data_IF_977196657909
#
_entry.id   IF_977196657909
#
_cell.length_a   1.000
_cell.length_b   1.000
_cell.length_c   1.000
_cell.angle_alpha   90.00
_cell.angle_beta   90.00
_cell.angle_gamma   90.00
#
_symmetry.space_group_name_H-M   'P 1'
#
loop_
_entity.id
_entity.type
_entity.pdbx_description
1 polymer ?
#
# COMPACT_ATOMS: atom_id res chain seq x y z
N UNK A 1 -13.11 -3.75 -8.39
CA UNK A 1 -14.30 -3.76 -9.37
C UNK A 1 -14.31 -5.24 -10.28
N UNK A 2 -15.23 -5.46 -11.04
CA UNK A 2 -15.24 -6.15 -11.82
C UNK A 2 -16.27 -6.29 -12.85
N UNK A 3 -16.50 -6.73 -13.77
CA UNK A 3 -17.58 -7.31 -14.69
C UNK A 3 -17.46 -8.51 -15.01
N UNK A 4 -19.21 -9.05 -14.85
CA UNK A 4 -19.19 -10.40 -15.16
C UNK A 4 -20.59 -10.38 -15.87
N UNK A 5 -20.34 -11.35 -16.19
CA UNK A 5 -21.51 -12.10 -17.12
C UNK A 5 -22.01 -13.87 -17.14
N UNK A 6 -23.03 -13.63 -16.41
CA UNK A 6 -23.77 -15.05 -16.40
C UNK A 6 -24.23 -15.71 -17.56
N UNK A 7 -23.83 -16.69 -17.97
CA UNK A 7 -24.18 -17.55 -18.81
C UNK A 7 -25.33 -18.66 -18.57
N UNK A 8 -26.35 -18.99 -18.49
CA UNK A 8 -27.71 -19.82 -17.96
C UNK A 8 -27.16 -21.09 -18.72
N UNK A 9 -26.79 -21.96 -18.18
CA UNK A 9 -26.56 -23.35 -19.06
C UNK A 9 -26.69 -24.56 -18.16
N UNK A 10 -27.26 -25.29 -18.64
CA UNK A 10 -27.34 -26.50 -17.83
C UNK A 10 -26.14 -27.78 -18.23
N UNK A 11 -25.93 -27.33 -20.01
CA UNK A 11 -24.61 -28.29 -20.61
C UNK A 11 -23.42 -27.42 -20.07
N UNK A 12 -22.74 -27.65 -19.20
CA UNK A 12 -21.13 -26.87 -18.93
C UNK A 12 -20.00 -27.46 -19.53
N UNK A 13 -19.52 -26.78 -20.63
CA UNK A 13 -18.64 -27.37 -21.46
C UNK A 13 -17.22 -27.69 -20.77
N UNK A 14 -16.52 -28.38 -21.10
CA UNK A 14 -15.22 -28.69 -20.79
C UNK A 14 -14.66 -27.37 -20.37
N UNK A 15 -13.16 -27.17 -19.74
CA UNK A 15 -12.91 -25.87 -19.84
C UNK A 15 -11.75 -25.63 -21.20
N UNK A 16 -11.19 -26.96 -21.40
CA UNK A 16 -10.19 -27.55 -22.94
C UNK A 16 -10.79 -26.93 -24.08
N UNK A 17 -12.61 -27.12 -24.00
CA UNK A 17 -13.57 -26.46 -25.29
C UNK A 17 -13.06 -25.43 -25.34
N UNK A 18 -13.72 -24.95 -23.97
CA UNK A 18 -13.51 -23.22 -24.20
C UNK A 18 -12.06 -22.60 -24.44
N UNK A 19 -11.22 -22.91 -24.29
CA UNK A 19 -9.42 -22.52 -24.55
C UNK A 19 -9.46 -22.94 -25.61
N UNK A 20 -9.94 -24.05 -26.38
CA UNK A 20 -9.24 -23.84 -28.06
C UNK A 20 -10.04 -23.04 -28.52
N UNK A 21 -11.28 -22.62 -28.44
CA UNK A 21 -12.44 -21.75 -29.10
C UNK A 21 -11.89 -20.22 -28.79
N UNK A 22 -11.24 -20.07 -27.69
CA UNK A 22 -10.94 -18.60 -27.55
C UNK A 22 -9.59 -18.30 -28.04
N UNK A 23 -8.41 -19.85 -28.59
CA UNK A 23 -7.06 -19.27 -29.01
C UNK A 23 -7.21 -19.68 -30.20
N UNK A 24 -7.21 -17.71 -30.61
CA UNK A 24 -6.88 -17.46 -32.10
C UNK A 24 -5.67 -18.11 -32.72
N UNK A 25 -5.55 -18.27 -34.16
CA UNK A 25 -4.31 -18.97 -35.19
C UNK A 25 -3.09 -17.78 -34.75
N UNK A 26 -2.19 -18.36 -34.13
CA UNK A 26 -0.77 -17.82 -33.56
C UNK A 26 -0.86 -16.49 -32.53
N UNK A 27 -1.66 -17.20 -31.87
CA UNK A 27 -2.12 -16.52 -30.28
C UNK A 27 -1.92 -17.79 -29.22
N UNK A 28 -1.08 -17.04 -28.32
CA UNK A 28 -0.65 -18.50 -27.22
C UNK A 28 -1.56 -18.05 -25.56
N UNK A 29 -2.14 -19.47 -25.14
CA UNK A 29 -3.11 -19.15 -23.76
C UNK A 29 -2.31 -19.35 -23.10
N UNK A 30 -2.62 -18.70 -21.52
CA UNK A 30 -2.05 -19.86 -20.70
C UNK A 30 -2.85 -19.70 -19.45
N UNK A 31 -3.08 -21.33 -18.87
CA UNK A 31 -4.17 -21.18 -17.79
C UNK A 31 -3.21 -21.32 -16.41
N UNK A 32 -3.69 -20.53 -15.46
CA UNK A 32 -3.01 -20.93 -14.13
C UNK A 32 -4.02 -21.44 -13.20
N UNK A 33 -5.43 -22.12 -13.51
CA UNK A 33 -6.12 -23.06 -13.03
C UNK A 33 -6.97 -23.18 -14.32
N UNK A 34 -7.14 -24.81 -14.31
CA UNK A 34 -7.53 -25.32 -16.12
C UNK A 34 -8.66 -26.67 -15.28
N UNK A 35 -8.86 -26.25 -14.75
CA UNK A 35 -10.18 -27.20 -14.21
C UNK A 35 -11.13 -26.39 -13.08
N UNK A 36 -12.65 -26.83 -13.21
CA UNK A 36 -13.92 -26.11 -12.52
C UNK A 36 -13.25 -26.38 -11.00
N UNK A 37 -14.34 -25.11 -10.01
CA UNK A 37 -14.92 -24.16 -10.27
C UNK A 37 -14.47 -23.15 -10.67
N UNK A 38 -13.06 -22.65 -11.27
CA UNK A 38 -12.47 -21.76 -11.81
C UNK A 38 -11.33 -22.04 -12.82
N UNK A 39 -11.55 -21.63 -14.35
CA UNK A 39 -10.71 -21.56 -15.03
C UNK A 39 -10.19 -20.16 -15.24
N UNK A 40 -9.08 -20.51 -14.83
CA UNK A 40 -8.65 -18.88 -14.78
C UNK A 40 -7.20 -18.61 -16.00
N UNK A 41 -7.05 -17.91 -17.16
CA UNK A 41 -6.83 -17.64 -18.03
C UNK A 41 -6.24 -16.62 -18.75
N UNK A 42 -5.32 -16.52 -19.16
CA UNK A 42 -4.70 -15.08 -20.08
C UNK A 42 -4.19 -15.37 -21.62
N UNK A 43 -3.87 -14.63 -22.13
CA UNK A 43 -3.21 -14.29 -23.38
C UNK A 43 -1.25 -13.88 -23.22
N UNK A 44 -0.82 -14.71 -23.55
CA UNK A 44 1.14 -15.00 -22.95
C UNK A 44 1.48 -13.52 -23.65
N UNK A 45 1.88 -13.12 -22.91
CA UNK A 45 2.70 -11.96 -22.97
C UNK A 45 1.98 -10.44 -22.80
N UNK A 46 0.46 -10.85 -23.04
CA UNK A 46 -0.27 -9.21 -22.86
C UNK A 46 -1.23 -9.28 -21.74
N UNK A 47 -1.85 -10.90 -21.28
CA UNK A 47 -2.55 -11.04 -19.53
C UNK A 47 -1.81 -9.88 -18.79
N UNK A 48 -2.25 -8.88 -17.82
CA UNK A 48 -2.08 -8.33 -16.49
C UNK A 48 -2.70 -9.45 -15.24
N UNK A 49 -4.11 -9.79 -15.52
CA UNK A 49 -4.91 -10.27 -14.47
C UNK A 49 -5.49 -11.62 -15.23
N UNK A 50 -5.56 -11.60 -16.51
CA UNK A 50 -6.26 -12.83 -17.11
C UNK A 50 -7.54 -12.20 -17.09
N UNK A 51 -8.42 -13.34 -17.07
CA UNK A 51 -9.78 -13.94 -17.00
C UNK A 51 -10.25 -14.65 -16.56
N UNK A 52 -11.18 -15.25 -15.38
CA UNK A 52 -11.90 -16.16 -14.62
C UNK A 52 -13.04 -16.76 -15.60
N UNK A 53 -13.55 -18.21 -15.74
CA UNK A 53 -14.67 -18.58 -16.26
C UNK A 53 -15.08 -19.55 -14.72
N UNK A 54 -15.80 -18.83 -13.84
CA UNK A 54 -16.49 -19.82 -12.72
C UNK A 54 -17.62 -20.80 -12.80
N UNK A 55 -17.66 -21.77 -11.74
CA UNK A 55 -18.90 -22.43 -11.72
C UNK A 55 -20.12 -21.90 -10.83
N UNK A 56 -21.16 -21.98 -11.29
CA UNK A 56 -22.23 -21.17 -10.48
C UNK A 56 -23.32 -22.29 -10.64
N UNK A 57 -24.16 -22.01 -9.60
CA UNK A 57 -25.63 -22.93 -9.61
C UNK A 57 -26.43 -23.02 -10.55
N UNK A 58 -26.49 -22.16 -11.50
CA UNK A 58 -27.82 -21.77 -12.69
C UNK A 58 -26.54 -22.15 -14.35
N UNK A 59 -24.91 -22.26 -14.30
CA UNK A 59 -24.50 -22.29 -15.21
C UNK A 59 -23.10 -21.77 -15.06
N UNK A 60 -22.53 -20.41 -16.19
CA UNK A 60 -21.15 -20.49 -15.78
C UNK A 60 -21.51 -18.70 -15.29
N UNK A 61 -20.43 -18.11 -14.79
CA UNK A 61 -19.82 -16.79 -14.96
C UNK A 61 -18.55 -16.65 -15.56
N UNK A 62 -18.44 -15.38 -16.66
CA UNK A 62 -16.94 -15.05 -17.20
C UNK A 62 -16.75 -13.66 -16.28
N UNK A 63 -15.81 -13.38 -16.31
CA UNK A 63 -15.28 -12.40 -15.38
C UNK A 63 -14.16 -11.86 -15.48
N UNK A 64 -14.43 -10.65 -15.81
CA UNK A 64 -12.89 -9.70 -16.07
C UNK A 64 -12.75 -8.65 -14.72
N UNK A 65 -11.35 -8.23 -14.29
CA UNK A 65 -11.50 -7.42 -12.95
C UNK A 65 -10.85 -5.94 -13.51
N UNK A 66 -11.50 -5.04 -12.75
CA UNK A 66 -10.93 -3.88 -12.95
C UNK A 66 -9.20 -3.86 -13.02
N UNK A 67 -9.04 -2.80 -13.57
CA UNK A 67 -7.33 -2.70 -14.53
C UNK A 67 -6.55 -3.68 -14.77
N UNK A 68 -7.43 -4.27 -15.96
CA UNK A 68 -7.11 -5.10 -16.60
C UNK A 68 -6.35 -4.50 -18.00
N UNK A 69 -5.91 -4.97 -18.48
CA UNK A 69 -5.66 -4.87 -19.89
C UNK A 69 -6.42 -5.05 -21.09
N UNK A 70 -6.23 -4.24 -21.79
CA UNK A 70 -7.01 -4.18 -23.36
C UNK A 70 -7.20 -5.89 -23.62
N UNK A 71 -6.20 -6.29 -23.25
CA UNK A 71 -6.25 -8.17 -24.13
C UNK A 71 -7.10 -8.77 -23.41
N UNK A 72 -7.25 -8.92 -22.03
CA UNK A 72 -7.93 -9.45 -21.20
C UNK A 72 -9.39 -9.16 -21.09
N UNK A 73 -9.99 -7.83 -21.28
CA UNK A 73 -11.25 -7.49 -21.82
C UNK A 73 -11.50 -8.10 -23.21
N UNK A 74 -10.48 -8.13 -24.50
CA UNK A 74 -10.73 -8.72 -25.41
C UNK A 74 -10.90 -10.32 -25.29
N UNK A 75 -10.31 -10.70 -24.19
CA UNK A 75 -10.12 -11.90 -23.96
C UNK A 75 -11.92 -12.83 -23.56
N UNK A 76 -12.00 -11.59 -22.18
CA UNK A 76 -13.96 -11.75 -21.57
C UNK A 76 -15.00 -11.94 -22.79
N UNK A 77 -14.78 -10.71 -23.50
CA UNK A 77 -15.49 -10.91 -24.73
C UNK A 77 -15.63 -11.99 -25.20
N UNK A 78 -14.68 -12.59 -25.82
CA UNK A 78 -14.34 -13.56 -26.91
C UNK A 78 -14.68 -15.51 -25.66
N UNK A 79 -14.30 -15.44 -25.04
CA UNK A 79 -14.86 -16.16 -23.66
C UNK A 79 -16.42 -16.22 -23.36
N UNK A 80 -17.29 -15.03 -23.68
CA UNK A 80 -18.83 -15.46 -22.94
C UNK A 80 -19.01 -15.35 -25.07
N UNK A 81 -18.44 -15.49 -25.92
CA UNK A 81 -19.13 -15.55 -27.31
C UNK A 81 -19.04 -17.36 -27.28
N UNK A 82 -17.58 -17.81 -27.35
CA UNK A 82 -17.43 -18.87 -27.19
C UNK A 82 -18.04 -19.83 -26.70
N UNK A 83 -18.90 -19.88 -24.97
CA UNK A 83 -19.44 -20.43 -24.43
C UNK A 83 -20.77 -20.46 -25.00
N UNK A 84 -21.61 -19.72 -25.36
CA UNK A 84 -22.51 -19.00 -26.00
C UNK A 84 -22.58 -20.06 -27.24
N UNK A 85 -21.87 -20.07 -28.17
CA UNK A 85 -22.07 -20.69 -29.34
C UNK A 85 -21.71 -22.56 -28.87
N UNK A 86 -20.48 -21.91 -27.85
CA UNK A 86 -21.05 -24.02 -27.54
C UNK A 86 -21.91 -24.51 -26.90
N UNK A 87 -22.92 -23.71 -26.19
CA UNK A 87 -23.76 -24.03 -25.27
C UNK A 87 -25.32 -23.75 -25.62
N UNK A 88 -25.77 -23.18 -26.94
CA UNK A 88 -26.53 -22.50 -27.62
C UNK A 88 -27.44 -21.36 -26.37
N UNK A 89 -26.46 -21.34 -24.64
CA UNK A 89 -27.25 -20.64 -23.79
C UNK A 89 -27.64 -19.12 -24.11
N UNK A 90 -28.01 -18.38 -23.14
CA UNK A 90 -28.39 -17.15 -23.28
C UNK A 90 -27.33 -16.60 -21.97
N UNK A 91 -26.77 -15.48 -22.45
CA UNK A 91 -25.45 -14.60 -21.07
C UNK A 91 -26.40 -13.23 -20.54
N UNK A 92 -25.88 -13.10 -19.45
CA UNK A 92 -26.95 -11.76 -19.04
C UNK A 92 -25.13 -11.11 -18.16
N UNK A 93 -25.88 -9.84 -18.14
CA UNK A 93 -25.70 -9.04 -17.20
C UNK A 93 -25.83 -9.33 -15.84
N UNK A 94 -24.78 -8.49 -14.71
CA UNK A 94 -25.56 -8.38 -13.09
C UNK A 94 -26.64 -7.72 -12.94
N UNK A 95 -27.41 -6.93 -13.62
CA UNK A 95 -28.80 -6.02 -13.62
C UNK A 95 -29.64 -7.09 -15.02
N UNK A 96 -29.51 -8.28 -14.81
CA UNK A 96 -29.99 -8.85 -15.68
C UNK A 96 -30.38 -8.59 -17.14
N UNK A 97 -29.72 -7.85 -17.75
CA UNK A 97 -29.56 -7.11 -19.42
C UNK A 97 -29.12 -8.70 -19.97
N UNK A 98 -30.10 -8.88 -21.02
CA UNK A 98 -29.06 -9.94 -21.91
C UNK A 98 -28.50 -9.45 -22.91
N UNK A 99 -26.93 -9.99 -23.42
CA UNK A 99 -26.07 -9.76 -24.02
C UNK A 99 -26.10 -10.67 -25.07
N UNK A 100 -26.84 -10.31 -26.40
CA UNK A 100 -27.54 -10.53 -27.59
C UNK A 100 -26.02 -11.01 -28.65
N UNK A 101 -25.28 -9.85 -29.29
CA UNK A 101 -23.85 -10.21 -29.49
C UNK A 101 -22.90 -9.59 -28.71
N UNK A 102 -22.06 -10.33 -28.04
CA UNK A 102 -20.88 -10.11 -27.12
C UNK A 102 -19.85 -9.34 -27.64
N UNK A 103 -19.47 -9.48 -29.01
CA UNK A 103 -18.24 -9.00 -29.55
C UNK A 103 -18.83 -7.31 -30.44
N UNK A 104 -20.16 -7.26 -30.17
CA UNK A 104 -20.72 -5.86 -30.48
C UNK A 104 -21.03 -5.43 -29.05
N UNK A 105 -21.60 -5.83 -28.37
CA UNK A 105 -21.95 -4.84 -26.88
C UNK A 105 -20.65 -4.53 -26.10
N UNK A 106 -19.91 -5.45 -26.12
CA UNK A 106 -18.50 -5.05 -25.50
C UNK A 106 -17.29 -4.22 -26.87
N UNK A 107 -17.68 -3.40 -27.28
CA UNK A 107 -16.71 -3.12 -28.73
C UNK A 107 -15.65 -2.44 -28.09
N UNK A 108 -14.41 -2.15 -29.04
CA UNK A 108 -12.95 -1.34 -28.76
C UNK A 108 -13.20 -0.04 -27.99
N UNK A 109 -14.96 0.32 -27.96
CA UNK A 109 -15.16 1.88 -27.28
C UNK A 109 -15.61 1.17 -25.78
N UNK A 110 -15.89 0.47 -25.45
CA UNK A 110 -16.56 -0.49 -24.38
C UNK A 110 -14.76 -0.37 -23.46
N UNK A 111 -14.03 -1.06 -24.13
CA UNK A 111 -13.22 -1.73 -23.63
C UNK A 111 -12.02 -0.37 -23.31
N UNK A 112 -11.74 0.44 -23.98
CA UNK A 112 -11.37 1.73 -23.75
C UNK A 112 -11.42 2.54 -22.55
N UNK A 113 -13.08 2.73 -22.58
CA UNK A 113 -13.63 3.17 -21.20
C UNK A 113 -13.79 2.39 -19.97
N UNK A 114 -13.87 1.38 -20.15
CA UNK A 114 -13.05 -0.06 -18.78
C UNK A 114 -12.16 0.32 -18.08
N UNK A 115 -10.92 0.23 -19.20
CA UNK A 115 -9.64 0.34 -19.03
C UNK A 115 -9.20 1.67 -18.33
N UNK A 116 -9.93 2.85 -19.09
CA UNK A 116 -9.39 4.16 -18.29
C UNK A 116 -10.16 4.24 -17.08
N UNK A 117 -11.87 3.70 -16.65
CA UNK A 117 -12.40 3.88 -15.82
C UNK A 117 -11.46 3.29 -14.45
N UNK A 118 -10.88 1.99 -14.63
CA UNK A 118 -10.54 1.21 -13.55
C UNK A 118 -8.92 1.41 -13.75
N UNK A 119 -7.77 2.40 -14.38
CA UNK A 119 -7.23 3.47 -13.71
C UNK A 119 -7.64 4.50 -12.96
N UNK A 120 -8.78 5.13 -13.38
CA UNK A 120 -9.29 6.19 -12.62
C UNK A 120 -9.12 6.17 -11.26
N UNK A 121 -10.25 4.69 -10.99
CA UNK A 121 -10.64 4.20 -9.68
C UNK A 121 -8.91 4.14 -8.88
N UNK A 122 -8.30 3.67 -9.57
CA UNK A 122 -7.06 2.77 -8.86
C UNK A 122 -6.13 4.03 -7.92
N UNK A 123 -5.89 4.89 -9.19
CA UNK A 123 -5.37 6.39 -8.62
C UNK A 123 -6.48 7.26 -7.65
N UNK A 124 -7.31 7.14 -7.68
CA UNK A 124 -8.33 8.26 -6.95
C UNK A 124 -8.31 7.29 -5.74
N UNK A 125 -8.23 6.34 -5.44
CA UNK A 125 -7.88 4.98 -4.31
C UNK A 125 -6.56 5.30 -3.62
N UNK A 126 -5.49 5.20 -3.99
CA UNK A 126 -4.23 5.65 -4.03
C UNK A 126 -3.97 6.70 -3.24
N UNK A 127 -5.01 8.04 -4.17
CA UNK A 127 -4.68 9.04 -3.44
C UNK A 127 -5.41 9.61 -1.86
N UNK A 128 -6.50 9.16 -2.02
CA UNK A 128 -7.78 8.95 -1.16
C UNK A 128 -7.08 8.23 0.06
N UNK A 129 -6.46 7.15 0.18
CA UNK A 129 -6.57 6.33 0.82
C UNK A 129 -4.40 6.98 1.88
N UNK A 130 -3.51 7.61 0.91
CA UNK A 130 -2.10 7.41 0.89
C UNK A 130 -1.49 6.27 0.91
N UNK A 131 -2.39 5.36 1.20
CA UNK A 131 -2.10 3.52 0.80
C UNK A 131 -2.04 2.71 -0.65
N UNK A 132 -0.76 1.83 -0.58
CA UNK A 132 -0.84 1.13 -1.90
C UNK A 132 -2.23 0.10 -2.14
N UNK A 133 -2.59 -0.01 -3.17
CA UNK A 133 -3.83 -1.28 -3.70
C UNK A 133 -2.70 -2.58 -3.94
N UNK A 134 -3.15 -3.57 -3.04
CA UNK A 134 -2.44 -4.96 -3.61
C UNK A 134 -3.79 -5.50 -4.36
N UNK A 135 -2.99 -5.79 -6.02
CA UNK A 135 -4.23 -6.49 -6.80
C UNK A 135 -3.49 -8.38 -7.41
N UNK A 136 -4.23 -9.01 -7.82
CA UNK A 136 -4.03 -10.41 -8.13
C UNK A 136 -3.95 -10.19 -9.51
N UNK A 137 -2.71 -10.47 -9.90
CA UNK A 137 -2.76 -11.08 -11.34
C UNK A 137 -2.89 -12.28 -12.00
N UNK A 138 -1.93 -12.35 -12.99
CA UNK A 138 -2.35 -13.72 -13.52
C UNK A 138 -1.43 -14.89 -12.67
N UNK A 139 0.31 -14.29 -12.54
CA UNK A 139 0.83 -15.08 -11.62
C UNK A 139 1.51 -14.92 -10.48
N UNK A 140 1.21 -13.53 -10.12
CA UNK A 140 1.47 -12.92 -8.56
C UNK A 140 0.96 -11.49 -8.82
N UNK A 141 0.59 -11.40 -7.28
CA UNK A 141 0.35 -9.92 -6.79
C UNK A 141 0.84 -9.06 -8.06
N UNK A 142 0.47 -7.48 -7.53
CA UNK A 142 0.89 -6.41 -7.73
C UNK A 142 0.43 -5.28 -6.92
N UNK A 143 1.66 -4.31 -6.67
CA UNK A 143 0.85 -3.11 -5.57
C UNK A 143 1.00 -1.99 -7.01
N UNK A 144 -0.20 -0.75 -6.49
CA UNK A 144 -0.30 0.04 -6.92
C UNK A 144 -0.29 1.09 -5.61
N UNK A 145 1.09 1.91 -5.75
CA UNK A 145 0.62 3.02 -5.18
C UNK A 145 1.37 4.39 -5.72
N UNK A 146 1.79 5.84 -5.04
CA UNK A 146 1.94 7.07 -5.37
C UNK A 146 3.13 6.81 -6.54
N UNK A 147 4.60 5.98 -5.55
CA UNK A 147 5.58 5.58 -6.19
C UNK A 147 5.75 5.07 -7.50
N UNK A 148 4.94 4.15 -7.60
CA UNK A 148 4.67 3.70 -9.06
C UNK A 148 4.28 4.36 -10.29
N UNK A 149 3.60 4.71 -9.99
CA UNK A 149 2.28 6.03 -11.26
C UNK A 149 3.72 7.43 -11.32
N UNK A 150 4.33 7.87 -9.88
CA UNK A 150 5.10 8.56 -10.32
C UNK A 150 6.37 8.43 -11.45
N UNK A 151 6.82 6.75 -11.42
CA UNK A 151 7.76 6.77 -12.04
C UNK A 151 7.55 6.28 -13.13
N UNK A 152 5.98 6.45 -13.72
CA UNK A 152 5.81 6.03 -15.46
C UNK A 152 5.36 8.03 -15.80
N UNK A 153 5.34 8.47 -14.69
CA UNK A 153 5.27 9.94 -15.13
C UNK A 153 3.57 10.12 -14.90
N UNK A 154 2.79 9.51 -14.62
CA UNK A 154 1.58 9.31 -14.39
C UNK A 154 0.70 9.71 -12.44
N UNK A 155 0.86 11.20 -12.92
CA UNK A 155 0.24 12.02 -11.36
C UNK A 155 -1.06 11.53 -11.28
N UNK A 156 -1.59 11.47 -9.70
CA UNK A 156 -2.81 10.93 -9.63
C UNK A 156 -3.71 12.26 -9.17
N UNK A 157 -3.51 13.33 -10.12
CA UNK A 157 -5.04 14.03 -9.74
C UNK A 157 -4.80 14.47 -11.14
N UNK A 158 -3.98 14.62 -12.60
CA UNK A 158 -4.17 15.60 -13.79
C UNK A 158 -4.53 14.41 -14.97
N UNK A 159 -4.96 15.33 -15.89
CA UNK A 159 -4.88 14.61 -17.48
C UNK A 159 -3.67 13.75 -17.72
N UNK A 160 -3.68 11.93 -18.14
CA UNK A 160 -2.66 11.36 -17.94
C UNK A 160 -2.25 11.04 -19.64
N UNK A 161 -1.09 11.08 -19.74
CA UNK A 161 -0.33 10.63 -21.27
C UNK A 161 -1.19 9.10 -21.77
N UNK A 162 -0.99 8.61 -22.80
CA UNK A 162 -1.81 7.60 -23.07
C UNK A 162 -0.22 6.79 -23.15
N UNK A 163 0.54 7.41 -23.84
CA UNK A 163 1.79 6.63 -24.01
C UNK A 163 2.53 6.34 -22.57
N UNK A 164 2.88 7.06 -21.38
CA UNK A 164 2.87 6.51 -19.90
C UNK A 164 2.03 5.23 -19.37
N UNK A 165 0.79 5.59 -19.97
CA UNK A 165 -0.38 4.86 -19.26
C UNK A 165 -0.05 3.07 -20.03
N UNK A 166 0.01 3.66 -21.12
CA UNK A 166 0.91 1.89 -22.59
C UNK A 166 1.52 1.20 -21.38
N UNK A 167 2.86 2.19 -20.99
CA UNK A 167 4.50 1.84 -20.58
C UNK A 167 3.60 1.33 -19.09
N UNK A 168 2.87 2.17 -18.28
CA UNK A 168 2.97 0.90 -17.05
C UNK A 168 2.01 0.09 -17.56
N UNK A 169 0.98 -0.12 -18.22
CA UNK A 169 0.64 -1.64 -18.37
C UNK A 169 1.53 -3.03 -18.92
N UNK A 170 2.34 -2.25 -20.02
CA UNK A 170 3.64 -3.16 -20.72
C UNK A 170 4.67 -3.62 -19.55
N UNK A 171 5.13 -2.90 -18.82
CA UNK A 171 5.29 -2.98 -17.48
C UNK A 171 5.53 -4.47 -16.37
N UNK A 172 3.94 -3.72 -15.96
CA UNK A 172 3.24 -4.90 -15.48
C UNK A 172 2.94 -6.47 -16.06
N UNK A 173 2.66 -6.17 -17.27
CA UNK A 173 2.25 -7.49 -18.13
C UNK A 173 3.62 -8.17 -17.92
N UNK A 174 4.94 -7.07 -18.40
CA UNK A 174 6.32 -8.12 -18.14
C UNK A 174 6.35 -9.00 -17.14
N UNK A 175 6.66 -8.33 -15.97
CA UNK A 175 6.49 -8.87 -14.58
C UNK A 175 5.83 -10.06 -14.26
N UNK A 176 4.20 -10.04 -14.77
CA UNK A 176 3.37 -11.61 -14.95
C UNK A 176 4.18 -12.51 -15.21
N UNK A 177 4.89 -12.67 -16.47
CA UNK A 177 5.36 -13.19 -17.81
C UNK A 177 7.04 -13.80 -16.96
N UNK A 178 7.66 -12.54 -16.36
CA UNK A 178 8.98 -12.82 -16.11
C UNK A 178 8.49 -13.47 -14.47
N UNK A 179 8.03 -13.53 -13.79
CA UNK A 179 7.32 -14.42 -12.58
C UNK A 179 7.08 -15.63 -12.45
N UNK A 180 6.38 -16.26 -13.75
CA UNK A 180 5.81 -17.37 -13.88
C UNK A 180 6.48 -18.56 -13.10
N UNK A 181 7.76 -18.71 -13.09
CA UNK A 181 8.84 -19.65 -12.60
C UNK A 181 9.41 -18.74 -11.41
N UNK A 182 9.09 -17.72 -10.56
CA UNK A 182 9.86 -17.26 -9.71
C UNK A 182 9.44 -17.76 -8.84
N UNK A 183 10.09 -18.06 -7.53
CA UNK A 183 9.47 -18.17 -6.38
C UNK A 183 9.55 -16.93 -5.30
N UNK A 184 8.78 -17.02 -4.67
CA UNK A 184 8.52 -15.37 -3.76
C UNK A 184 8.79 -16.00 -2.14
N UNK A 185 8.78 -15.24 -1.42
CA UNK A 185 8.82 -15.36 -0.08
C UNK A 185 7.70 -15.18 0.55
N UNK A 186 6.38 -15.97 0.27
CA UNK A 186 4.96 -15.76 0.53
C UNK A 186 4.86 -17.18 1.14
N UNK A 187 4.29 -16.91 2.40
CA UNK A 187 4.12 -18.26 3.28
C UNK A 187 2.61 -18.51 3.29
N UNK A 188 2.25 -19.83 3.52
CA UNK A 188 0.77 -20.21 4.58
C UNK A 188 0.87 -19.94 6.09
N UNK A 189 1.64 -19.52 6.00
CA UNK A 189 1.55 -19.52 7.94
C UNK A 189 0.93 -17.94 7.90
N UNK A 190 -0.09 -17.94 8.99
CA UNK A 190 -0.38 -16.44 9.62
C UNK A 190 -0.42 -16.70 10.98
N UNK A 191 0.06 -15.19 11.29
CA UNK A 191 -0.09 -15.05 12.44
C UNK A 191 -1.37 -15.24 13.30
N UNK A 192 -2.14 -15.43 14.43
CA UNK A 192 -3.14 -15.75 14.73
C UNK A 192 -3.55 -14.31 15.37
N UNK A 193 -4.38 -14.19 15.48
CA UNK A 193 -5.11 -13.00 15.90
C UNK A 193 -5.25 -13.36 17.53
N UNK A 194 -5.45 -12.31 18.82
CA UNK A 194 -5.26 -12.89 20.04
C UNK A 194 -6.57 -12.82 20.53
N UNK A 195 -8.03 -12.79 19.65
CA UNK A 195 -9.14 -12.53 20.05
C UNK A 195 -9.38 -13.98 19.00
N UNK A 196 -8.49 -14.75 18.33
CA UNK A 196 -8.76 -16.09 18.03
C UNK A 196 -9.59 -15.98 16.41
N UNK A 197 -10.05 -14.54 16.35
CA UNK A 197 -10.39 -14.42 14.56
C UNK A 197 -9.65 -14.85 13.10
N UNK A 198 -9.82 -15.33 12.54
CA UNK A 198 -9.08 -16.03 11.60
C UNK A 198 -9.16 -14.72 10.22
N UNK A 199 -9.87 -13.93 10.31
CA UNK A 199 -9.62 -12.53 9.67
C UNK A 199 -8.93 -11.75 10.25
N UNK A 200 -8.40 -11.77 11.65
CA UNK A 200 -7.52 -10.89 11.79
C UNK A 200 -6.13 -11.52 11.73
N UNK A 201 -6.13 -12.22 11.45
CA UNK A 201 -4.98 -12.78 11.49
C UNK A 201 -3.59 -11.92 10.41
N UNK A 202 -2.38 -12.06 10.78
CA UNK A 202 -1.27 -11.51 10.09
C UNK A 202 -0.76 -12.38 8.80
N UNK A 203 -0.72 -11.84 7.65
CA UNK A 203 -0.42 -12.88 6.87
C UNK A 203 1.76 -12.81 6.73
N UNK A 204 2.31 -13.71 6.58
CA UNK A 204 3.90 -13.21 6.59
C UNK A 204 4.53 -14.00 5.25
N UNK A 205 5.44 -12.49 5.13
CA UNK A 205 6.04 -12.87 3.98
C UNK A 205 7.47 -13.48 4.70
N UNK A 206 8.50 -14.44 4.49
CA UNK A 206 9.55 -14.86 5.03
C UNK A 206 11.19 -14.63 4.37
N UNK A 207 12.09 -14.42 4.87
CA UNK A 207 13.48 -15.03 4.71
C UNK A 207 14.16 -15.62 5.75
N UNK A 208 14.24 -16.78 5.06
CA UNK A 208 14.74 -17.82 5.99
C UNK A 208 16.15 -18.15 5.76
N UNK A 209 16.77 -18.53 6.81
CA UNK A 209 18.72 -19.49 6.51
C UNK A 209 18.09 -20.35 6.86
N UNK A 210 18.63 -21.38 6.04
CA UNK A 210 18.95 -22.79 6.27
C UNK A 210 19.83 -23.77 5.93
N UNK A 211 20.51 -24.83 7.03
CA UNK A 211 21.67 -25.07 6.26
C UNK A 211 23.19 -24.12 6.33
N UNK A 212 22.93 -23.31 6.49
CA UNK A 212 23.71 -22.29 6.53
C UNK A 212 23.60 -21.19 5.10
N UNK A 213 22.75 -20.88 4.32
CA UNK A 213 22.04 -20.67 3.19
C UNK A 213 20.96 -20.14 3.49
N UNK A 214 20.96 -18.70 2.99
CA UNK A 214 19.47 -17.73 2.72
C UNK A 214 18.51 -18.99 1.64
N UNK A 215 17.77 -19.16 1.67
CA UNK A 215 16.43 -20.26 1.08
C UNK A 215 16.31 -19.16 -0.10
N UNK A 216 16.24 -19.85 -1.29
CA UNK A 216 16.23 -19.30 -2.52
C UNK A 216 14.69 -18.87 -3.17
N UNK A 217 14.50 -17.59 -3.08
CA UNK A 217 13.50 -16.95 -3.82
C UNK A 217 13.96 -15.85 -4.61
N UNK A 218 13.15 -15.26 -5.89
CA UNK A 218 13.46 -14.10 -6.83
C UNK A 218 12.70 -12.58 -6.09
N UNK A 219 11.48 -12.57 -5.20
CA UNK A 219 11.26 -11.51 -4.92
C UNK A 219 10.52 -11.76 -3.81
N UNK A 220 10.38 -10.61 -2.86
CA UNK A 220 9.99 -10.88 -1.38
C UNK A 220 8.33 -9.89 -2.31
N UNK A 221 7.64 -11.24 -1.65
CA UNK A 221 6.15 -10.42 -2.11
C UNK A 221 5.42 -9.84 -0.97
N UNK A 222 4.54 -9.05 -1.21
CA UNK A 222 3.89 -8.16 -0.13
C UNK A 222 3.25 -9.21 0.41
N UNK A 223 2.77 -9.02 2.42
CA UNK A 223 2.09 -9.24 3.16
C UNK A 223 1.82 -8.54 4.26
N UNK A 224 0.87 -8.49 5.42
CA UNK A 224 1.27 -7.92 6.54
C UNK A 224 2.62 -7.63 7.42
N UNK A 225 3.17 -8.41 7.33
CA UNK A 225 4.29 -8.70 8.17
C UNK A 225 5.51 -9.23 7.08
N UNK A 226 7.15 -8.94 7.43
CA UNK A 226 7.99 -9.43 6.92
C UNK A 226 8.63 -10.38 8.42
N UNK A 227 9.16 -11.67 8.10
CA UNK A 227 9.67 -12.13 9.08
C UNK A 227 11.10 -12.44 9.05
N UNK A 228 12.01 -12.26 9.33
CA UNK A 228 13.45 -12.87 9.40
C UNK A 228 13.72 -13.93 10.03
N UNK A 229 14.07 -15.09 9.90
CA UNK A 229 14.36 -15.99 10.44
C UNK A 229 15.48 -16.88 10.02
N UNK A 230 16.48 -17.35 11.45
CA UNK A 230 17.56 -18.06 11.42
C UNK A 230 16.79 -19.58 12.17
N UNK A 231 16.54 -20.55 11.05
CA UNK A 231 16.42 -21.85 11.63
C UNK A 231 17.70 -22.69 11.98
N UNK A 232 18.90 -22.12 11.84
CA UNK A 232 20.04 -22.87 12.26
C UNK A 232 20.72 -22.32 13.62
N UNK A 233 20.19 -21.16 14.04
CA UNK A 233 20.47 -20.70 15.47
C UNK A 233 19.59 -20.09 16.02
N UNK A 234 19.05 -21.09 17.46
CA UNK A 234 17.77 -20.82 18.00
C UNK A 234 18.49 -19.50 18.99
N UNK A 235 19.47 -19.37 19.09
CA UNK A 235 19.92 -18.29 19.69
C UNK A 235 19.71 -16.62 19.18
N UNK A 236 19.49 -16.58 17.97
CA UNK A 236 18.83 -15.34 17.44
C UNK A 236 17.38 -15.34 17.28
N UNK A 237 16.93 -14.53 17.97
CA UNK A 237 15.24 -14.35 18.02
C UNK A 237 15.07 -13.89 16.59
N UNK A 238 13.80 -14.86 16.08
CA UNK A 238 13.33 -14.37 14.98
C UNK A 238 12.82 -12.92 15.04
N UNK A 239 12.95 -12.17 13.89
CA UNK A 239 12.09 -10.40 13.68
C UNK A 239 11.18 -10.69 12.91
N UNK A 240 10.00 -9.64 13.47
CA UNK A 240 9.05 -9.31 12.67
C UNK A 240 8.53 -7.73 12.65
N UNK A 241 8.49 -7.52 11.44
CA UNK A 241 8.38 -5.80 11.21
C UNK A 241 7.21 -5.90 10.46
N UNK A 242 6.42 -4.81 10.30
CA UNK A 242 5.37 -4.22 9.45
C UNK A 242 6.25 -4.05 7.62
N UNK A 243 5.09 -4.74 7.15
CA UNK A 243 6.03 -4.94 5.47
C UNK A 243 5.82 -4.05 5.24
N UNK A 244 5.59 -2.61 5.29
CA UNK A 244 6.03 -1.36 4.57
C UNK A 244 6.84 -1.35 5.14
N UNK A 245 7.95 -0.93 6.05
CA UNK A 245 9.18 -0.67 6.28
C UNK A 245 10.48 -1.70 6.17
N UNK A 246 9.64 -2.58 4.89
CA UNK A 246 10.84 -3.63 4.61
C UNK A 246 11.90 -2.95 4.09
N UNK A 247 11.46 -1.61 3.41
CA UNK A 247 12.71 -0.94 2.31
C UNK A 247 14.06 -0.26 3.21
N UNK A 248 13.70 0.10 4.24
CA UNK A 248 14.76 0.38 5.36
C UNK A 248 15.67 -0.70 5.62
N UNK A 249 15.49 -1.99 4.95
CA UNK A 249 16.18 -3.34 5.84
C UNK A 249 16.89 -3.53 4.85
N UNK A 250 16.67 -2.92 3.31
CA UNK A 250 16.69 -4.49 2.28
C UNK A 250 18.12 -3.12 1.53
N UNK A 251 19.42 -4.41 2.19
CA UNK A 251 20.50 -3.81 0.82
C UNK A 251 20.37 -2.96 -0.40
N UNK A 252 20.34 -2.16 -0.59
CA UNK A 252 20.07 -1.30 -2.16
C UNK A 252 20.81 -1.78 -3.19
N UNK A 253 22.34 -2.66 -3.07
CA UNK A 253 22.82 -3.40 -4.04
C UNK A 253 22.12 -4.51 -4.68
N UNK A 254 21.21 -5.06 -3.69
CA UNK A 254 21.08 -6.71 -4.01
C UNK A 254 19.25 -6.92 -3.87
N UNK A 255 18.57 -5.58 -3.80
CA UNK A 255 17.11 -5.04 -4.47
C UNK A 255 16.76 -4.33 -5.24
N UNK A 256 15.69 -4.51 -5.99
CA UNK A 256 15.38 -3.53 -6.96
C UNK A 256 13.75 -3.44 -6.55
N UNK A 257 13.00 -2.48 -6.68
CA UNK A 257 11.38 -2.21 -6.60
C UNK A 257 10.87 -2.77 -7.70
N UNK A 258 10.03 -3.92 -7.67
CA UNK A 258 9.73 -4.81 -8.50
C UNK A 258 8.46 -4.27 -8.93
N UNK A 259 7.22 -3.43 -7.88
CA UNK A 259 6.61 -2.59 -7.87
C UNK A 259 5.71 -1.36 -6.88
N UNK A 260 5.38 -1.21 -5.81
CA UNK A 260 4.88 0.04 -5.62
C UNK A 260 5.55 -0.85 -3.84
N UNK A 261 5.33 -2.42 -3.30
CA UNK A 261 5.51 -2.75 -2.18
C UNK A 261 6.53 -4.11 -2.76
N UNK A 262 7.02 -4.59 -3.47
CA UNK A 262 7.53 -5.70 -3.71
C UNK A 262 8.55 -5.04 -4.22
N UNK A 263 10.12 -6.65 -3.72
CA UNK A 263 10.70 -6.37 -4.42
C UNK A 263 11.92 -7.53 -4.92
N UNK A 264 12.65 -7.30 -5.91
CA UNK A 264 13.04 -7.83 -7.04
C UNK A 264 14.23 -8.48 -6.36
N UNK A 265 15.22 -9.68 -5.88
CA UNK A 265 16.36 -9.88 -5.64
C UNK A 265 17.10 -10.11 -6.69
N UNK A 266 17.96 -9.17 -6.95
CA UNK A 266 19.17 -8.88 -7.99
C UNK A 266 20.53 -9.47 -7.90
N UNK A 267 20.68 -9.28 -6.38
CA UNK A 267 22.28 -10.24 -6.22
C UNK A 267 22.27 -11.67 -5.22
N UNK A 268 22.88 -12.35 -5.09
CA UNK A 268 23.41 -13.10 -3.84
C UNK A 268 22.95 -12.60 -2.95
N UNK A 269 21.87 -12.85 -1.65
CA UNK A 269 21.91 -13.02 -0.50
C UNK A 269 22.87 -14.01 0.50
N UNK A 270 24.12 -13.10 1.13
CA UNK A 270 24.67 -14.12 2.34
C UNK A 270 24.01 -14.37 3.25
N UNK A 271 24.50 -15.27 4.46
CA UNK A 271 23.89 -14.80 5.90
C UNK A 271 24.07 -13.45 6.88
N UNK A 272 25.34 -13.24 6.62
CA UNK A 272 26.07 -12.09 6.84
C UNK A 272 25.13 -10.65 6.76
N UNK A 273 25.06 -10.65 5.29
CA UNK A 273 23.88 -9.37 4.73
C UNK A 273 22.53 -9.51 5.90
N UNK A 274 21.85 -11.38 5.74
CA UNK A 274 20.51 -10.87 6.38
C UNK A 274 20.81 -11.09 7.78
N UNK A 275 21.83 -11.56 8.43
CA UNK A 275 21.89 -10.87 9.57
C UNK A 275 21.92 -9.46 9.96
N UNK A 276 22.74 -8.64 9.49
CA UNK A 276 22.50 -7.55 8.82
C UNK A 276 21.45 -6.82 9.05
N UNK A 277 20.54 -7.43 8.20
CA UNK A 277 18.74 -7.32 8.06
C UNK A 277 18.00 -7.62 8.94
N UNK A 278 18.09 -8.30 10.17
CA UNK A 278 17.65 -8.82 11.51
C UNK A 278 18.29 -7.37 12.18
N UNK A 279 19.60 -7.01 12.30
CA UNK A 279 19.83 -5.92 13.32
C UNK A 279 19.52 -4.89 13.23
N UNK A 280 18.93 -4.36 11.86
CA UNK A 280 18.51 -3.33 11.41
C UNK A 280 16.89 -3.08 11.46
N UNK A 281 16.42 -4.68 11.37
CA UNK A 281 15.63 -4.62 11.66
C UNK A 281 14.43 -4.73 13.08
N UNK A 282 15.45 -4.59 13.93
CA UNK A 282 14.94 -4.72 15.25
C UNK A 282 14.15 -3.35 16.33
N UNK A 283 14.97 -2.08 15.40
CA UNK A 283 13.84 -0.92 15.80
C UNK A 283 12.55 -0.63 15.23
N UNK A 284 12.25 -1.66 14.12
CA UNK A 284 11.08 -1.33 13.50
C UNK A 284 10.13 -2.41 14.27
N UNK A 285 10.67 -3.32 14.90
CA UNK A 285 9.71 -4.62 15.19
C UNK A 285 8.66 -4.10 16.79
N UNK A 286 7.39 -4.12 16.55
CA UNK A 286 6.52 -3.75 17.65
C UNK A 286 6.65 -4.56 18.58
N UNK A 287 6.55 -3.79 20.04
CA UNK A 287 6.07 -4.85 21.12
C UNK A 287 4.88 -5.71 21.35
N UNK A 288 3.62 -5.72 20.26
CA UNK A 288 2.73 -6.69 19.86
C UNK A 288 2.55 -6.11 18.70
N UNK A 289 2.63 -7.10 17.84
CA UNK A 289 2.06 -7.06 15.81
C UNK A 289 0.77 -7.14 15.73
N UNK A 290 -0.43 -7.33 16.91
CA UNK A 290 -1.50 -6.74 16.31
C UNK A 290 -1.81 -6.23 16.77
N UNK A 291 -0.92 -4.86 17.91
CA UNK A 291 -1.57 -3.59 18.18
C UNK A 291 -1.64 -2.57 17.10
N UNK A 292 -3.42 -2.45 17.04
CA UNK A 292 -3.64 -1.30 15.82
C UNK A 292 -3.76 0.33 16.67
N UNK A 293 -2.86 1.01 16.42
CA UNK A 293 -2.74 2.51 17.83
C UNK A 293 -3.67 3.16 16.97
N UNK A 294 -4.57 3.87 17.57
CA UNK A 294 -5.38 4.90 17.51
C UNK A 294 -4.89 5.96 17.35
N UNK A 295 -5.21 6.64 15.67
CA UNK A 295 -4.70 7.69 15.52
C UNK A 295 -4.92 9.28 16.04
N UNK A 296 -4.10 9.90 16.06
CA UNK A 296 -4.75 11.29 16.33
C UNK A 296 -6.27 12.08 15.55
N UNK A 297 -7.06 12.54 15.98
CA UNK A 297 -8.01 12.66 15.49
C UNK A 297 -9.45 11.94 15.59
N UNK A 298 -8.99 10.53 15.96
CA UNK A 298 -10.01 9.00 15.88
C UNK A 298 -10.38 8.79 17.24
N UNK A 299 -9.86 8.85 18.47
CA UNK A 299 -10.12 9.31 19.70
C UNK A 299 -8.61 8.91 20.52
N UNK A 300 -9.01 8.60 21.87
CA UNK A 300 -7.97 8.94 22.97
C UNK A 300 -7.63 7.49 23.41
N UNK A 301 -6.81 6.53 22.94
CA UNK A 301 -5.99 5.45 23.51
C UNK A 301 -5.30 5.60 25.12
N UNK A 302 -5.70 5.49 26.53
CA UNK A 302 -4.83 5.65 27.59
C UNK A 302 -3.52 4.83 27.43
N UNK A 303 -3.39 4.12 26.54
CA UNK A 303 -2.04 3.29 26.35
C UNK A 303 -1.34 4.05 25.50
N UNK A 304 -1.46 4.98 24.45
CA UNK A 304 -0.80 5.75 24.12
C UNK A 304 -0.65 7.08 24.97
N UNK A 305 1.17 7.43 24.79
CA UNK A 305 1.59 8.47 24.84
C UNK A 305 1.92 9.44 23.93
N UNK A 306 1.87 10.71 24.35
CA UNK A 306 1.62 11.91 23.43
C UNK A 306 2.80 13.02 23.15
N UNK A 307 3.18 12.68 21.85
CA UNK A 307 4.70 13.41 21.88
C UNK A 307 4.64 14.87 21.39
N UNK A 308 5.14 16.07 22.00
CA UNK A 308 4.95 17.22 20.32
C UNK A 308 6.39 17.14 19.81
N UNK A 309 6.42 17.74 18.46
CA UNK A 309 7.14 17.75 17.73
C UNK A 309 7.53 18.75 17.39
N UNK A 310 8.57 19.67 17.51
CA UNK A 310 9.00 20.93 17.06
C UNK A 310 9.82 21.30 15.57
N UNK A 311 9.10 21.51 14.47
CA UNK A 311 9.76 21.78 13.44
C UNK A 311 9.46 23.54 13.01
N UNK A 312 11.19 23.47 12.39
CA UNK A 312 11.47 25.33 12.32
C UNK A 312 11.94 25.21 11.16
N UNK A 313 11.09 25.52 9.92
CA UNK A 313 11.63 25.45 8.42
C UNK A 313 12.72 25.98 8.41
N UNK A 314 13.31 26.81 8.90
CA UNK A 314 14.09 28.19 9.01
C UNK A 314 15.47 27.04 8.86
N UNK A 315 15.46 25.99 10.21
CA UNK A 315 16.70 25.55 10.52
C UNK A 315 16.53 24.09 10.39
N UNK A 316 15.50 23.34 10.49
CA UNK A 316 15.34 21.99 10.61
C UNK A 316 16.17 21.33 9.03
N UNK A 317 16.19 19.61 9.28
CA UNK A 317 16.38 19.21 7.92
C UNK A 317 15.50 18.83 6.53
N UNK A 318 14.26 18.73 7.19
CA UNK A 318 12.83 19.12 5.96
C UNK A 318 12.50 21.00 6.47
N UNK A 319 12.72 21.03 4.81
CA UNK A 319 12.74 22.89 4.17
C UNK A 319 10.96 22.96 4.35
N UNK A 320 10.44 24.15 4.00
CA UNK A 320 8.92 24.30 3.97
C UNK A 320 8.64 24.24 2.30
N UNK A 321 9.34 23.99 1.51
CA UNK A 321 9.40 23.42 0.31
C UNK A 321 9.19 21.98 0.14
N UNK A 322 9.90 21.42 0.83
CA UNK A 322 10.16 19.75 0.67
C UNK A 322 8.90 18.98 1.66
N UNK A 323 7.93 19.84 2.40
CA UNK A 323 7.17 19.83 3.23
C UNK A 323 5.73 19.74 2.16
N UNK A 324 5.63 21.02 1.87
CA UNK A 324 4.39 20.71 0.91
C UNK A 324 4.70 20.53 -0.21
N UNK A 325 5.83 20.16 -0.68
CA UNK A 325 5.79 19.21 -2.08
C UNK A 325 5.58 17.96 -1.30
N UNK A 326 5.85 17.39 -0.36
CA UNK A 326 5.87 15.84 -0.03
C UNK A 326 3.85 15.58 -0.10
N UNK A 327 3.21 16.61 0.75
CA UNK A 327 1.91 17.31 0.50
C UNK A 327 1.32 16.92 -0.78
N UNK A 328 1.56 17.51 -1.44
CA UNK A 328 0.84 17.77 -3.10
C UNK A 328 1.25 16.08 -3.42
N UNK A 329 2.54 15.86 -3.59
CA UNK A 329 2.69 14.31 -4.22
C UNK A 329 2.42 13.05 -3.05
N UNK A 330 1.57 13.57 -2.34
CA UNK A 330 1.53 12.29 -1.15
C UNK A 330 2.88 11.43 -0.82
N UNK A 331 3.68 12.30 -0.82
CA UNK A 331 5.25 11.32 -0.77
C UNK A 331 5.60 11.25 0.73
N UNK A 332 4.57 10.15 1.17
CA UNK A 332 4.48 10.21 2.90
C UNK A 332 5.10 9.13 3.24
N UNK A 333 6.24 8.42 2.76
CA UNK A 333 6.28 6.63 3.07
C UNK A 333 7.63 6.76 4.22
N UNK A 334 8.46 8.06 4.06
CA UNK A 334 9.06 7.80 5.57
C UNK A 334 9.49 9.87 6.13
N UNK A 335 9.04 9.46 7.17
CA UNK A 335 9.60 10.81 8.07
C UNK A 335 9.94 9.66 9.72
N UNK A 336 11.42 9.93 10.11
CA UNK A 336 11.77 10.57 11.28
C UNK A 336 11.63 11.48 11.95
N UNK A 337 12.24 11.62 13.11
CA UNK A 337 12.01 12.54 13.97
C UNK A 337 12.90 12.80 15.10
N UNK A 338 14.59 13.26 15.60
CA UNK A 338 14.32 13.51 16.77
C UNK A 338 13.59 14.05 18.11
N UNK A 339 13.52 12.77 18.77
CA UNK A 339 13.06 12.68 20.42
C UNK A 339 13.87 13.14 21.33
N UNK A 340 13.80 14.00 22.74
CA UNK A 340 14.12 14.32 23.17
C UNK A 340 13.93 13.16 24.61
N UNK A 341 12.78 13.15 24.59
CA UNK A 341 12.18 12.45 25.91
C UNK A 341 12.21 10.54 24.80
N UNK A 342 13.29 10.06 24.67
CA UNK A 342 13.00 9.13 23.49
C UNK A 342 13.39 7.81 24.71
N UNK A 343 13.93 8.00 26.03
CA UNK A 343 13.29 6.74 26.46
C UNK A 343 12.32 6.93 27.29
N UNK A 344 11.30 7.72 26.76
CA UNK A 344 9.41 6.97 26.82
C UNK A 344 8.72 7.00 25.63
N UNK A 345 9.22 7.05 25.11
CA UNK A 345 8.53 6.71 23.83
C UNK A 345 8.80 5.60 22.97
N UNK A 346 7.63 5.06 22.57
CA UNK A 346 7.83 3.46 21.99
C UNK A 346 6.84 3.62 20.86
N UNK A 347 6.79 2.26 19.98
CA UNK A 347 6.05 2.08 18.83
C UNK A 347 4.76 2.56 18.86
N UNK A 348 3.93 2.59 18.35
CA UNK A 348 2.61 3.16 18.73
C UNK A 348 2.31 4.53 19.18
N UNK A 349 2.75 4.86 19.85
CA UNK A 349 2.73 6.41 20.60
C UNK A 349 2.15 7.17 19.62
N UNK A 350 2.22 8.39 20.03
CA UNK A 350 1.00 9.37 18.90
C UNK A 350 2.22 10.52 19.14
N UNK A 351 1.91 11.26 18.03
CA UNK A 351 2.85 12.47 17.84
C UNK A 351 1.61 13.80 17.21
N UNK A 352 2.44 14.96 17.39
CA UNK A 352 2.10 15.80 16.33
C UNK A 352 3.47 17.03 15.93
N UNK A 353 3.31 16.74 15.03
CA UNK A 353 4.45 18.21 14.90
C UNK A 353 4.15 19.75 14.51
N UNK A 354 4.65 20.59 14.98
CA UNK A 354 4.27 21.71 15.08
C UNK A 354 5.19 22.82 14.52
N UNK A 355 4.81 23.55 14.09
CA UNK A 355 5.79 24.50 12.79
C UNK A 355 5.51 25.64 14.26
N UNK A 356 6.98 26.18 14.36
CA UNK A 356 7.38 27.35 14.94
C UNK A 356 8.50 28.28 14.51
N UNK A 357 8.76 29.22 14.94
CA UNK A 357 9.22 30.27 14.30
C UNK A 357 8.87 31.59 13.68
N UNK A 358 8.92 31.80 12.28
CA UNK A 358 8.32 32.73 11.51
C UNK A 358 7.33 32.39 10.64
N UNK A 359 6.20 33.18 10.67
CA UNK A 359 5.25 32.79 9.89
C UNK A 359 4.10 32.24 10.68
N UNK A 360 3.19 31.20 9.98
CA UNK A 360 2.01 30.95 10.60
C UNK A 360 2.98 29.70 11.45
N UNK A 361 2.00 29.50 12.67
CA UNK A 361 2.93 28.59 13.80
C UNK A 361 1.59 27.50 14.14
N UNK A 362 1.74 26.31 14.35
CA UNK A 362 0.66 25.67 14.26
C UNK A 362 0.91 23.95 14.50
N UNK A 363 -0.16 23.25 14.59
CA UNK A 363 -0.27 22.10 14.42
C UNK A 363 0.07 21.80 12.77
N UNK A 364 1.22 21.27 12.34
CA UNK A 364 1.36 20.77 10.85
C UNK A 364 1.13 19.71 10.28
N UNK A 365 0.99 18.32 11.32
CA UNK A 365 1.05 16.55 10.84
C UNK A 365 0.93 16.37 12.50
N UNK A 366 -0.20 15.40 12.06
CA UNK A 366 -0.29 14.00 13.59
C UNK A 366 0.24 12.75 12.77
N UNK A 367 0.18 11.81 13.55
CA UNK A 367 0.44 10.41 13.54
C UNK A 367 0.98 9.78 14.86
N UNK A 368 1.45 8.67 14.55
CA UNK A 368 2.34 7.76 15.01
C UNK A 368 3.25 7.38 15.13
N UNK A 369 3.93 6.84 16.09
CA UNK A 369 5.51 6.34 15.84
C UNK A 369 5.26 4.69 15.52
N UNK A 370 6.28 4.28 14.55
CA UNK A 370 5.83 2.68 14.11
C UNK A 370 7.45 2.21 13.94
N UNK A 371 7.99 2.90 15.17
CA UNK A 371 9.35 2.24 15.48
C UNK A 371 9.46 2.10 16.88
N UNK A 372 10.75 1.46 17.56
CA UNK A 372 11.12 1.94 18.65
C UNK A 372 12.55 2.81 18.71
N UNK A 373 13.18 3.83 19.43
CA UNK A 373 13.58 4.84 19.47
C UNK A 373 15.21 4.13 19.10
N UNK A 374 15.92 5.15 18.12
CA UNK A 374 17.03 4.00 17.89
C UNK A 374 18.09 5.60 17.88
N UNK A 375 18.91 4.91 17.81
CA UNK A 375 20.30 6.48 17.75
C UNK A 375 20.76 6.37 16.83
N UNK A 376 20.63 7.82 16.05
CA UNK A 376 21.20 8.20 14.40
C UNK A 376 22.50 9.42 14.81
N UNK A 377 23.09 9.31 13.56
CA UNK A 377 23.94 10.56 13.03
C UNK A 377 23.09 12.00 13.68
N UNK A 378 23.70 13.06 13.98
CA UNK A 378 23.03 14.07 14.78
C UNK A 378 23.19 14.87 13.23
N UNK A 379 22.15 15.45 12.87
CA UNK A 379 21.97 16.18 11.17
C UNK A 379 22.87 17.15 11.73
N UNK A 380 22.76 18.00 12.20
CA UNK A 380 23.40 19.46 12.69
C UNK A 380 24.94 19.31 12.37
N UNK A 381 25.83 18.04 12.74
CA UNK A 381 27.25 18.42 12.59
C UNK A 381 27.76 18.25 13.91
N UNK A 382 26.98 18.38 14.85
CA UNK A 382 27.51 18.64 16.60
C UNK A 382 28.43 17.75 16.97
N UNK A 383 28.22 16.11 16.42
CA UNK A 383 28.45 14.94 17.20
C UNK A 383 27.59 14.76 18.35
N UNK A 384 26.34 14.97 18.88
CA UNK A 384 25.93 14.32 19.73
C UNK A 384 24.94 13.27 19.25
N UNK A 385 25.47 12.40 20.64
CA UNK A 385 24.11 11.44 20.52
C UNK A 385 22.79 12.30 20.25
N UNK A 386 21.70 11.35 19.10
CA UNK A 386 20.43 11.98 19.20
C UNK A 386 19.78 10.73 18.81
N UNK A 387 18.73 10.57 19.29
CA UNK A 387 17.98 9.33 19.46
C UNK A 387 16.26 10.04 18.43
N UNK A 388 16.25 9.22 17.36
CA UNK A 388 14.85 9.29 16.32
C UNK A 388 14.03 8.34 17.26
N UNK A 389 12.85 8.84 16.19
CA UNK A 389 11.81 7.69 15.93
C UNK A 389 10.97 7.76 14.59
N UNK A 390 10.85 6.91 13.80
CA UNK A 390 10.33 6.92 12.69
C UNK A 390 8.42 6.83 13.04
N UNK A 391 7.81 7.64 12.02
CA UNK A 391 7.12 8.52 12.23
C UNK A 391 6.20 7.61 10.72
N UNK A 392 4.44 7.43 11.42
CA UNK A 392 3.61 7.21 10.71
C UNK A 392 2.52 8.41 10.80
N UNK A 393 2.62 9.29 9.56
CA UNK A 393 1.26 10.11 10.04
C UNK A 393 0.17 10.28 8.75
N UNK A 394 -1.23 10.34 10.70
CA UNK A 394 -2.24 10.49 9.46
C UNK A 394 -3.20 11.76 9.11
N UNK A 395 -1.94 12.98 9.03
CA UNK A 395 -2.74 14.19 9.02
C UNK A 395 -1.37 15.18 8.70
N UNK A 396 -1.53 15.24 7.45
CA UNK A 396 -0.76 16.39 7.17
C UNK A 396 -0.98 17.56 6.45
N UNK A 397 -0.45 18.79 6.84
CA UNK A 397 -1.57 19.95 6.59
C UNK A 397 0.19 20.79 5.88
N UNK A 398 -0.58 21.55 4.67
CA UNK A 398 0.25 22.42 4.12
C UNK A 398 -0.18 23.71 5.13
N UNK A 399 1.10 24.58 5.62
CA UNK A 399 0.63 25.38 6.59
C UNK A 399 0.90 26.68 5.59
N UNK A 400 0.99 26.86 4.66
CA UNK A 400 0.64 28.20 3.66
C UNK A 400 -0.81 27.90 3.23
N UNK A 401 -1.29 27.18 2.80
CA UNK A 401 -2.44 26.47 2.05
C UNK A 401 -4.07 26.59 2.88
N UNK A 402 -3.84 25.94 3.93
CA UNK A 402 -4.76 25.36 5.49
C UNK A 402 -4.62 26.09 6.26
N UNK A 403 -6.07 26.26 7.09
CA UNK A 403 -6.25 26.67 8.38
C UNK A 403 -5.33 25.95 9.44
N UNK A 404 -4.61 26.51 10.30
CA UNK A 404 -4.01 25.11 10.96
C UNK A 404 -4.79 25.38 12.85
N UNK A 405 -4.72 24.59 13.71
CA UNK A 405 -4.66 24.33 15.42
C UNK A 405 -3.46 25.28 15.22
N UNK A 406 -3.58 26.65 15.68
CA UNK A 406 -2.47 27.33 16.20
C UNK A 406 -1.72 27.38 17.23
N UNK A 407 -0.37 27.77 17.96
CA UNK A 407 0.49 28.01 19.01
C UNK A 407 -0.86 29.09 19.69
N UNK A 408 -0.84 30.10 19.25
CA UNK A 408 -1.51 30.14 20.70
C UNK A 408 -2.87 29.87 20.67
N UNK A 409 -3.39 29.24 20.09
CA UNK A 409 -4.47 28.21 20.66
C UNK A 409 -4.34 27.28 21.20
N UNK A 410 -3.36 26.72 21.30
CA UNK A 410 -2.69 25.64 22.16
C UNK A 410 -2.44 26.20 23.30
N UNK A 411 -1.07 27.45 23.21
CA UNK A 411 -1.23 28.16 24.79
C UNK A 411 -2.37 28.49 25.39
N UNK A 412 -3.26 28.84 24.67
CA UNK A 412 -4.49 28.95 25.82
C UNK A 412 -5.16 28.29 26.39
N UNK A 413 -4.98 27.11 25.77
CA UNK A 413 -6.17 25.83 26.06
C UNK A 413 -5.04 24.94 27.00
N UNK A 414 -3.97 25.00 27.00
CA UNK A 414 -2.64 24.28 27.46
C UNK A 414 -1.37 25.10 27.95
N UNK A 415 -1.68 25.92 29.10
CA UNK A 415 -0.95 26.97 29.61
C UNK A 415 1.00 26.35 30.30
N UNK A 416 0.45 25.42 30.66
CA UNK A 416 1.71 24.33 31.33
C UNK A 416 2.70 24.09 30.41
N UNK A 417 2.58 23.93 29.32
CA UNK A 417 3.42 23.24 27.88
C UNK A 417 4.01 24.78 27.78
N UNK A 418 4.84 24.69 26.80
CA UNK A 418 5.69 25.52 26.00
C UNK A 418 5.81 25.64 24.64
N UNK A 419 4.32 25.97 23.77
CA UNK A 419 4.14 25.74 22.61
C UNK A 419 5.04 26.62 21.83
N UNK A 420 6.00 27.19 22.18
CA UNK A 420 6.39 28.50 20.90
C UNK A 420 8.18 28.25 20.63
N UNK A 421 8.64 26.65 21.55
CA UNK A 421 9.84 26.86 21.48
C UNK A 421 10.20 25.53 22.24
N UNK A 422 11.68 25.11 22.68
CA UNK A 422 12.42 24.24 23.43
C UNK A 422 12.82 22.90 22.46
N UNK A 423 12.95 21.92 23.26
CA UNK A 423 13.38 20.72 22.60
C UNK A 423 12.41 20.09 21.62
N UNK A 424 12.37 19.48 20.83
CA UNK A 424 11.45 18.72 20.03
C UNK A 424 11.51 16.91 20.79
N UNK A 425 10.15 16.28 20.93
CA UNK A 425 9.86 15.19 21.24
C UNK A 425 9.78 15.44 22.42
N UNK A 426 9.05 16.34 23.28
CA UNK A 426 8.92 16.31 24.35
C UNK A 426 7.24 15.53 24.75
N UNK A 427 7.75 14.47 26.21
CA UNK A 427 6.13 13.91 26.34
C UNK A 427 5.27 15.16 26.68
N UNK A 428 3.96 14.89 26.34
CA UNK A 428 2.92 15.68 26.77
C UNK A 428 1.99 14.84 27.60
N UNK A 429 1.56 15.82 29.01
CA UNK A 429 1.35 15.26 30.39
C UNK A 429 -0.51 14.87 29.79
N UNK A 430 -0.55 13.39 30.40
CA UNK A 430 -1.91 12.95 30.17
C UNK A 430 -3.12 14.02 30.20
N UNK A 431 -3.23 14.92 30.95
CA UNK A 431 -4.26 16.04 31.25
C UNK A 431 -4.33 16.70 30.06
N UNK A 432 -3.26 17.13 29.55
CA UNK A 432 -3.10 17.79 28.54
C UNK A 432 -3.26 17.29 27.00
N UNK A 433 -2.80 15.76 26.91
CA UNK A 433 -2.73 15.24 26.06
C UNK A 433 -4.48 14.73 25.47
N UNK A 434 -5.38 14.30 26.44
CA UNK A 434 -6.83 14.50 26.52
C UNK A 434 -7.35 15.58 25.79
N UNK A 435 -7.13 16.87 26.17
CA UNK A 435 -6.87 18.09 25.49
C UNK A 435 -6.79 18.47 24.28
N UNK A 436 -5.42 18.01 24.10
CA UNK A 436 -4.97 18.10 22.83
C UNK A 436 -6.17 17.51 21.54
N UNK A 437 -6.18 16.13 22.06
CA UNK A 437 -7.48 15.33 20.83
C UNK A 437 -7.96 15.88 20.70
N UNK A 438 -9.16 16.26 22.34
CA UNK A 438 -10.67 16.86 21.62
C UNK A 438 -10.24 17.87 20.79
N UNK A 439 -9.20 18.87 20.85
CA UNK A 439 -9.08 19.99 20.07
C UNK A 439 -8.96 19.95 19.22
N UNK A 440 -8.17 18.53 18.70
CA UNK A 440 -7.67 17.85 17.54
C UNK A 440 -9.12 17.57 16.67
N UNK A 441 -10.25 16.52 17.35
CA UNK A 441 -10.92 16.15 16.86
C UNK A 441 -11.49 17.14 16.16
N UNK A 442 -12.42 18.09 17.13
CA UNK A 442 -13.27 19.17 16.39
C UNK A 442 -12.62 20.26 15.28
N UNK A 443 -11.29 20.09 15.00
CA UNK A 443 -10.42 20.94 14.46
C UNK A 443 -10.55 19.95 12.66
N UNK A 444 -9.99 18.81 12.82
CA UNK A 444 -10.77 17.90 11.54
C UNK A 444 -11.88 17.52 11.46
N UNK A 445 -13.02 17.32 12.25
CA UNK A 445 -14.70 17.81 12.07
C UNK A 445 -14.63 19.18 11.33
N UNK A 446 -14.42 19.70 12.04
CA UNK A 446 -14.76 21.74 11.19
C UNK A 446 -14.24 21.81 10.15
N UNK A 447 -13.30 20.80 9.18
CA UNK A 447 -12.34 21.28 7.93
C UNK A 447 -12.57 19.93 7.49
N UNK A 448 -13.33 19.08 7.75
CA UNK A 448 -13.46 17.42 7.25
C UNK A 448 -13.75 18.05 5.23
N UNK A 449 -14.72 18.80 5.23
CA UNK A 449 -15.00 19.06 4.00
C UNK A 449 -13.58 19.19 2.60
N UNK A 450 -12.22 19.74 3.50
CA UNK A 450 -11.26 20.13 2.97
C UNK A 450 -10.01 18.83 2.88
N UNK A 451 -10.90 17.54 3.72
CA UNK A 451 -9.84 16.35 3.81
C UNK A 451 -10.29 15.17 2.92
N UNK A 452 -8.74 14.42 2.66
CA UNK A 452 -8.81 13.68 1.38
C UNK A 452 -9.64 12.30 1.80
N UNK A 453 -9.66 12.42 3.03
CA UNK A 453 -10.44 10.68 3.72
C UNK A 453 -10.19 10.05 4.63
N UNK A 454 -8.81 9.90 4.23
CA UNK A 454 -8.26 8.42 5.10
C UNK A 454 -7.01 8.99 6.19
N UNK A 455 -6.13 9.37 5.28
CA UNK A 455 -5.12 10.23 5.11
C UNK A 455 -5.11 11.93 6.18
N UNK A 456 -6.30 12.02 6.11
CA UNK A 456 -7.00 13.45 6.61
C UNK A 456 -6.01 14.86 6.02
N UNK A 457 -5.28 14.45 4.67
CA UNK A 457 -4.35 15.22 4.75
C UNK A 457 -5.02 16.07 3.91
N UNK A 458 -4.97 17.26 4.47
CA UNK A 458 -5.97 19.08 4.15
C UNK A 458 -4.95 19.27 3.30
N UNK A 459 -5.26 18.54 2.12
CA UNK A 459 -4.68 19.45 0.44
C UNK A 459 -5.49 20.21 0.23
N UNK A 460 -5.82 21.68 -0.04
CA UNK A 460 -5.78 22.68 -0.61
C UNK A 460 -5.85 22.19 -2.33
N UNK A 461 -6.53 21.06 -2.96
CA UNK A 461 -6.61 21.08 -4.31
C UNK A 461 -8.03 22.26 -4.41
N UNK A 462 -7.24 23.16 -4.46
CA UNK A 462 -7.91 24.49 -5.59
C UNK A 462 -6.64 24.58 -6.87
N UNK A 463 -6.91 23.93 -7.55
CA UNK A 463 -6.67 24.26 -9.32
C UNK A 463 -7.82 23.84 -10.31
#
# INVERSE_FOLDING_TARGET
MSVSVKIRTKDVPEPDAILRRVADKGTEIVATSNEYPSLKFGFLNRALRGIEVNEEEDGLEVRVCSFSTKADYQLFVKAIDAIMQLTGAKAYLEDEVEVIAPLSAFNDEWIEREQEAGLDAARALVKHTGQHIVMYGLFCKFCLGAHLFESFDIPLSDDVDKEDVDSLFENLCSMQWESVNWKDTSTRMVMPSSDGDVENGLTISAICIRNGQVDEFNYISEADLLGIIDMDDDAIPPVFIPFREIWKILPNDAFERLDEMQFRRTEVLTVDMVHDMMDAARHLQPDDLHYKPTYPGEGFDEKQRTFILMWNPDISSVSLEDHCFGVEYNLTEYFNWSVWDYDKARCGDRFFLVRVGKGNTGIVMSGVFDSQPYEGEDWSGKGRSVYYMDMLPNVILDPEEVPMLTTEALQEAMPSFDWTGGHSGRLLGNEDAIKLETLWQRFLAEHSKDADGITMSMIHTIR
#
